data_IF_547198858980
#
_entry.id   IF_547198858980
#
_cell.length_a   1.000
_cell.length_b   1.000
_cell.length_c   1.000
_cell.angle_alpha   90.00
_cell.angle_beta   90.00
_cell.angle_gamma   90.00
#
_symmetry.space_group_name_H-M   'P 1'
#
loop_
_entity.id
_entity.type
_entity.pdbx_description
1 polymer ?
#
# COMPACT_ATOMS: atom_id res chain seq x y z
N UNK A 1 -18.75 2.23 -0.39
CA UNK A 1 -18.60 2.03 -1.96
C UNK A 1 -17.49 3.17 -2.65
N UNK A 2 -17.19 3.46 -2.71
CA UNK A 2 -16.37 5.03 -3.36
C UNK A 2 -14.72 4.68 -3.17
N UNK A 3 -14.29 3.98 -2.40
CA UNK A 3 -13.96 3.90 -2.02
C UNK A 3 -12.75 2.13 -2.13
N UNK A 4 -14.17 1.31 -2.40
CA UNK A 4 -13.85 -0.01 -2.84
C UNK A 4 -13.60 -0.21 -4.20
N UNK A 5 -14.20 1.07 -5.01
CA UNK A 5 -14.04 1.01 -6.66
C UNK A 5 -13.14 0.20 -7.11
N UNK A 6 -11.87 0.78 -6.37
CA UNK A 6 -10.49 -0.07 -6.94
C UNK A 6 -10.46 -1.50 -7.19
N UNK A 7 -11.07 -2.00 -6.14
CA UNK A 7 -11.02 -3.61 -5.11
C UNK A 7 -11.79 -3.90 -7.04
N UNK A 8 -12.82 -3.53 -6.87
CA UNK A 8 -14.02 -4.16 -8.14
C UNK A 8 -13.18 -3.76 -9.35
N UNK A 9 -13.00 -2.83 -9.85
CA UNK A 9 -11.91 -2.26 -10.76
C UNK A 9 -10.51 -3.58 -11.18
N UNK A 10 -10.18 -3.78 -9.80
CA UNK A 10 -9.14 -5.07 -10.38
C UNK A 10 -9.41 -5.76 -10.35
N UNK A 11 -10.83 -6.41 -9.48
CA UNK A 11 -11.06 -8.14 -9.64
C UNK A 11 -11.80 -8.07 -10.78
N UNK A 12 -12.54 -7.04 -11.47
CA UNK A 12 -12.94 -7.42 -13.05
C UNK A 12 -11.89 -7.49 -13.87
N UNK A 13 -10.62 -7.16 -13.74
CA UNK A 13 -9.74 -7.13 -14.40
C UNK A 13 -9.05 -8.88 -14.36
N UNK A 14 -8.38 -9.49 -13.35
CA UNK A 14 -8.09 -10.65 -12.43
C UNK A 14 -8.08 -10.34 -10.95
N UNK A 15 -8.70 -11.75 -10.49
CA UNK A 15 -9.24 -11.86 -9.56
C UNK A 15 -7.82 -12.16 -8.68
N UNK A 16 -7.10 -12.53 -8.92
CA UNK A 16 -5.15 -12.67 -8.15
C UNK A 16 -4.50 -11.26 -7.96
N UNK A 17 -5.55 -10.05 -8.24
CA UNK A 17 -4.77 -8.76 -8.27
C UNK A 17 -5.25 -8.49 -6.26
N UNK A 18 -6.95 -8.87 -6.29
CA UNK A 18 -8.01 -8.84 -4.68
C UNK A 18 -7.99 -9.75 -4.07
N UNK A 19 -7.43 -10.86 -4.25
CA UNK A 19 -7.82 -12.22 -3.43
C UNK A 19 -7.04 -11.77 -1.88
N UNK A 20 -6.28 -11.80 -1.63
CA UNK A 20 -5.32 -11.44 -0.85
C UNK A 20 -5.99 -10.04 0.49
N UNK A 21 -7.02 -9.66 -0.16
CA UNK A 21 -7.54 -8.05 0.32
C UNK A 21 -7.94 -8.91 1.97
N UNK A 22 -8.96 -9.61 1.82
CA UNK A 22 -9.45 -10.26 2.94
C UNK A 22 -8.45 -10.29 4.38
N UNK A 23 -7.01 -11.38 3.82
CA UNK A 23 -6.77 -11.57 4.70
C UNK A 23 -5.29 -10.53 5.16
N UNK A 24 -5.30 -9.40 4.40
CA UNK A 24 -4.52 -8.70 4.79
C UNK A 24 -5.60 -7.00 5.79
N UNK A 25 -6.73 -6.97 6.08
CA UNK A 25 -7.85 -6.60 6.22
C UNK A 25 -7.29 -7.60 7.95
N UNK A 26 -7.39 -8.91 7.97
CA UNK A 26 -7.35 -9.58 9.48
C UNK A 26 -5.84 -9.40 9.62
N UNK A 27 -5.02 -9.29 8.95
CA UNK A 27 -3.64 -8.92 9.59
C UNK A 27 -3.34 -8.03 9.99
N UNK A 28 -4.17 -6.59 9.84
CA UNK A 28 -4.58 -5.51 10.36
C UNK A 28 -5.07 -5.45 11.64
N UNK A 29 -6.16 -6.03 11.53
CA UNK A 29 -6.66 -6.07 12.61
C UNK A 29 -6.13 -7.22 13.78
N UNK A 30 -5.51 -7.81 13.18
CA UNK A 30 -4.41 -8.93 14.77
C UNK A 30 -3.32 -7.94 14.85
N UNK A 31 -2.36 -7.10 14.40
CA UNK A 31 -1.71 -6.20 14.25
C UNK A 31 -2.68 -5.18 15.60
N UNK A 32 -3.72 -4.38 15.43
CA UNK A 32 -4.45 -3.91 17.09
C UNK A 32 -4.52 -4.93 17.86
N UNK A 33 -5.31 -5.67 17.86
CA UNK A 33 -5.66 -7.27 18.92
C UNK A 33 -3.74 -7.09 19.74
N UNK A 34 -2.88 -7.55 18.99
CA UNK A 34 -0.99 -7.42 19.54
C UNK A 34 -1.13 -6.44 20.60
N UNK A 35 -1.73 -4.88 20.42
CA UNK A 35 -1.12 -3.88 21.43
C UNK A 35 -2.53 -3.85 22.35
N UNK A 36 -3.37 -4.99 22.02
CA UNK A 36 -4.15 -4.94 23.58
C UNK A 36 -3.69 -6.60 24.34
N UNK A 37 -3.98 -7.47 23.50
CA UNK A 37 -3.38 -9.08 24.24
C UNK A 37 -1.76 -9.50 24.19
N UNK A 38 -0.99 -8.72 22.93
CA UNK A 38 0.48 -9.25 23.43
C UNK A 38 0.83 -10.45 22.60
N UNK A 39 -0.44 -10.87 21.49
CA UNK A 39 -0.52 -12.11 21.29
C UNK A 39 -0.15 -12.19 19.48
N UNK A 40 1.04 -12.64 18.75
CA UNK A 40 1.60 -12.09 17.53
C UNK A 40 0.85 -13.34 16.48
N UNK A 41 0.05 -14.51 16.72
CA UNK A 41 -0.42 -15.73 16.36
C UNK A 41 -0.78 -15.40 15.17
N UNK A 42 -1.87 -14.61 15.38
CA UNK A 42 -2.93 -13.70 14.37
C UNK A 42 -2.33 -13.17 12.82
N UNK A 43 -1.05 -12.40 13.56
CA UNK A 43 -0.44 -11.88 12.14
C UNK A 43 0.27 -12.90 11.12
N UNK A 44 0.80 -13.99 12.31
CA UNK A 44 1.10 -14.96 11.28
C UNK A 44 0.54 -15.79 10.08
N UNK A 45 -0.53 -16.18 10.71
CA UNK A 45 -1.39 -17.08 10.73
C UNK A 45 -2.43 -16.24 8.94
N UNK A 46 -2.63 -14.87 9.40
CA UNK A 46 -3.00 -14.23 8.17
C UNK A 46 -1.88 -13.61 6.94
N UNK A 47 -0.84 -12.96 7.66
CA UNK A 47 0.81 -12.98 6.83
C UNK A 47 0.98 -14.48 6.14
N UNK A 48 0.91 -15.70 6.53
CA UNK A 48 1.29 -16.80 5.59
C UNK A 48 0.04 -17.07 4.84
N UNK A 49 -1.23 -16.81 5.18
CA UNK A 49 -2.64 -16.57 4.55
C UNK A 49 -1.81 -15.51 2.97
N UNK A 50 -1.91 -14.41 3.53
CA UNK A 50 -1.78 -13.53 2.20
C UNK A 50 -0.27 -13.72 0.90
N UNK A 51 0.48 -14.51 1.82
CA UNK A 51 1.70 -15.02 0.80
C UNK A 51 1.32 -16.41 -0.06
N UNK A 52 0.56 -17.23 1.24
CA UNK A 52 0.25 -18.73 -0.11
C UNK A 52 -1.49 -18.13 -1.18
N UNK A 53 -1.99 -17.19 -1.11
CA UNK A 53 -2.70 -16.57 -1.96
C UNK A 53 -1.87 -15.64 -3.10
N UNK A 54 -1.10 -15.05 -2.70
CA UNK A 54 -0.64 -13.70 -3.45
C UNK A 54 1.06 -13.63 -3.06
N UNK A 55 2.20 -14.69 -3.75
CA UNK A 55 3.50 -14.56 -3.56
C UNK A 55 3.52 -13.01 -4.24
N UNK A 56 3.05 -12.50 -5.30
CA UNK A 56 3.21 -11.22 -5.75
C UNK A 56 3.11 -10.00 -5.07
N UNK A 57 2.08 -9.89 -4.68
CA UNK A 57 1.68 -8.81 -3.24
C UNK A 57 2.16 -8.70 -1.95
N UNK A 58 3.01 -10.08 -1.76
CA UNK A 58 3.17 -10.30 -0.27
C UNK A 58 4.16 -9.47 0.06
N UNK A 59 4.70 -8.78 -0.68
CA UNK A 59 5.91 -8.09 -0.30
C UNK A 59 5.04 -6.59 -0.10
N UNK A 60 4.29 -6.02 -0.85
CA UNK A 60 3.93 -5.11 -0.54
C UNK A 60 2.90 -5.00 0.79
N UNK A 61 2.06 -6.25 0.69
CA UNK A 61 1.33 -6.09 1.82
C UNK A 61 2.44 -6.16 3.15
N UNK A 62 3.33 -6.78 3.18
CA UNK A 62 4.25 -6.53 4.47
C UNK A 62 4.83 -5.24 4.52
N UNK A 63 5.09 -4.47 3.35
CA UNK A 63 5.53 -3.30 3.85
C UNK A 63 4.61 -2.53 4.07
N UNK A 64 2.83 -2.42 3.82
CA UNK A 64 1.53 -1.88 4.24
C UNK A 64 1.42 -1.98 5.68
N UNK A 65 1.73 -3.57 5.99
CA UNK A 65 1.20 -3.76 7.92
C UNK A 65 2.55 -3.30 8.70
N UNK A 66 3.64 -3.50 7.46
CA UNK A 66 4.68 -2.71 8.29
C UNK A 66 4.69 -1.34 8.93
N UNK A 67 4.35 -0.18 8.18
CA UNK A 67 4.02 0.72 7.97
C UNK A 67 2.68 1.04 9.16
N UNK A 68 1.82 0.45 9.24
CA UNK A 68 0.70 0.23 9.96
C UNK A 68 1.19 0.21 11.68
N UNK A 69 1.41 -0.97 11.53
CA UNK A 69 2.45 -1.37 12.73
C UNK A 69 3.51 -0.51 13.28
N UNK A 70 4.24 0.44 12.75
CA UNK A 70 5.22 1.39 13.33
C UNK A 70 4.29 2.56 13.79
N UNK A 71 2.79 2.64 13.18
CA UNK A 71 2.13 4.04 13.54
C UNK A 71 1.34 3.42 14.76
N UNK A 72 1.26 2.68 14.86
CA UNK A 72 0.74 1.88 16.30
C UNK A 72 1.73 1.53 17.44
N UNK A 73 3.16 1.33 17.02
CA UNK A 73 4.03 1.75 18.19
C UNK A 73 4.14 2.93 18.61
N UNK A 74 4.37 4.29 17.77
CA UNK A 74 3.91 5.52 17.78
C UNK A 74 2.84 5.97 19.11
N UNK A 75 1.45 5.40 18.25
CA UNK A 75 0.57 5.78 19.36
C UNK A 75 0.66 5.18 21.00
N UNK A 76 0.94 4.31 21.12
CA UNK A 76 1.25 3.45 22.53
C UNK A 76 2.46 3.81 22.69
N UNK A 77 3.74 4.70 22.61
CA UNK A 77 4.83 5.28 23.03
C UNK A 77 6.03 4.05 22.76
N UNK A 78 5.26 2.45 22.37
CA UNK A 78 6.65 1.35 23.09
C UNK A 78 7.07 0.75 21.36
N UNK A 79 8.36 0.85 21.50
CA UNK A 79 9.39 0.84 20.05
C UNK A 79 9.80 -1.20 19.77
N UNK A 80 10.60 -0.92 21.35
CA UNK A 80 11.21 -2.22 21.11
C UNK A 80 11.19 -3.41 20.75
N UNK A 81 10.36 -3.49 22.04
CA UNK A 81 9.92 -4.97 21.91
C UNK A 81 8.96 -5.42 20.75
N UNK A 82 7.85 -4.46 21.28
CA UNK A 82 6.71 -4.69 19.59
C UNK A 82 7.64 -5.44 18.47
N UNK A 83 8.58 -4.44 17.99
CA UNK A 83 9.29 -4.52 16.26
C UNK A 83 9.77 -5.89 16.96
N UNK A 84 10.59 -6.10 17.80
CA UNK A 84 10.78 -7.60 18.07
C UNK A 84 10.02 -8.59 17.99
N UNK A 85 9.04 -8.72 18.16
CA UNK A 85 7.78 -9.54 18.14
C UNK A 85 7.30 -9.89 16.46
N UNK A 86 7.31 -8.28 15.76
CA UNK A 86 7.00 -8.13 14.51
C UNK A 86 7.70 -8.86 13.92
N UNK A 87 9.50 -9.01 13.92
CA UNK A 87 10.43 -9.40 13.48
C UNK A 87 10.02 -11.01 13.28
N UNK A 88 9.86 -11.45 14.94
CA UNK A 88 9.98 -13.27 15.02
C UNK A 88 8.41 -13.68 13.82
N UNK A 89 7.61 -12.67 14.06
CA UNK A 89 6.23 -13.12 13.58
C UNK A 89 6.73 -12.97 11.66
N UNK A 90 7.47 -12.43 11.59
CA UNK A 90 7.81 -12.24 9.96
C UNK A 90 8.78 -13.44 9.34
N UNK A 91 9.79 -14.24 10.61
CA UNK A 91 10.19 -15.16 10.20
C UNK A 91 9.51 -16.29 10.30
N UNK A 92 8.27 -16.75 11.23
CA UNK A 92 7.46 -17.54 11.34
C UNK A 92 6.58 -17.85 9.93
N UNK A 93 5.94 -16.54 9.66
CA UNK A 93 5.58 -17.07 8.41
C UNK A 93 6.15 -17.56 7.00
N UNK A 94 8.04 -16.64 7.21
CA UNK A 94 8.61 -17.59 5.82
C UNK A 94 8.76 -18.77 6.09
N UNK A 95 8.83 -19.33 7.72
CA UNK A 95 8.89 -20.60 7.60
C UNK A 95 8.20 -21.78 7.62
N UNK A 96 6.76 -21.06 8.04
CA UNK A 96 5.45 -21.63 7.38
C UNK A 96 5.10 -21.65 6.30
N UNK A 97 5.71 -20.59 5.18
CA UNK A 97 5.21 -20.74 4.04
C UNK A 97 6.81 -21.44 3.07
N UNK A 98 7.56 -21.62 3.87
CA UNK A 98 8.96 -22.03 3.11
C UNK A 98 8.33 -23.68 1.66
N UNK A 99 8.11 -24.33 2.67
CA UNK A 99 7.61 -25.34 1.08
C UNK A 99 7.05 -24.57 -0.16
N UNK A 100 6.15 -23.33 -0.05
CA UNK A 100 5.22 -22.90 -1.25
C UNK A 100 6.32 -21.72 -1.85
N UNK A 101 6.90 -20.70 -0.79
CA UNK A 101 8.18 -19.55 -1.62
C UNK A 101 9.53 -20.18 -1.95
N UNK A 102 9.96 -21.43 -0.71
CA UNK A 102 11.18 -21.87 -2.06
C UNK A 102 11.34 -21.68 -3.27
N UNK A 103 10.24 -22.68 -3.91
CA UNK A 103 10.09 -23.27 -5.25
C UNK A 103 10.03 -22.29 -6.28
N UNK A 104 8.63 -21.02 -5.76
CA UNK A 104 8.60 -19.66 -6.19
C UNK A 104 9.79 -19.11 -6.48
N UNK A 105 10.29 -18.81 -5.45
CA UNK A 105 11.93 -18.15 -6.22
C UNK A 105 12.72 -18.58 -6.53
N UNK A 106 12.84 -19.74 -6.80
CA UNK A 106 13.25 -20.63 -7.91
C UNK A 106 13.25 -20.75 -9.33
N UNK A 107 11.84 -20.90 -9.30
CA UNK A 107 11.28 -20.60 -10.54
C UNK A 107 11.79 -19.11 -10.99
N UNK A 108 11.23 -18.08 -10.35
CA UNK A 108 11.50 -16.75 -10.43
C UNK A 108 12.94 -16.37 -11.03
N UNK A 109 13.72 -16.90 -10.26
CA UNK A 109 15.02 -16.74 -10.40
C UNK A 109 15.50 -17.06 -12.06
N UNK A 110 15.21 -18.66 -11.82
CA UNK A 110 15.25 -19.13 -13.50
C UNK A 110 14.96 -18.45 -14.35
N UNK A 111 13.88 -17.94 -14.32
CA UNK A 111 12.88 -17.61 -15.63
C UNK A 111 13.13 -16.65 -15.83
N UNK A 112 14.25 -15.17 -15.61
CA UNK A 112 14.66 -14.10 -15.70
C UNK A 112 13.99 -13.75 -16.82
N UNK A 113 13.01 -13.15 -17.44
CA UNK A 113 12.62 -12.32 -18.45
C UNK A 113 13.51 -11.47 -18.02
N UNK A 114 14.34 -10.92 -18.76
CA UNK A 114 15.11 -9.80 -18.86
C UNK A 114 14.89 -8.44 -18.01
N UNK A 115 15.20 -8.13 -16.57
CA UNK A 115 14.95 -6.74 -16.22
C UNK A 115 15.10 -5.79 -17.04
N UNK A 116 14.17 -5.62 -17.69
CA UNK A 116 14.19 -4.00 -18.77
C UNK A 116 15.51 -3.58 -17.63
N UNK A 117 16.74 -2.86 -18.20
CA UNK A 117 17.61 -1.94 -17.31
C UNK A 117 16.49 -0.52 -17.22
N UNK A 118 16.07 -0.89 -16.38
CA UNK A 118 15.29 0.19 -15.81
C UNK A 118 16.61 1.05 -15.19
N UNK A 119 17.70 1.91 -15.76
CA UNK A 119 18.62 2.68 -15.08
C UNK A 119 18.06 3.39 -13.49
N UNK A 120 18.79 3.31 -12.59
CA UNK A 120 18.71 3.27 -11.26
C UNK A 120 17.96 4.78 -10.98
N UNK A 121 18.63 5.82 -11.85
CA UNK A 121 18.66 6.97 -11.88
C UNK A 121 16.69 7.38 -12.41
N UNK A 122 16.42 6.51 -13.29
CA UNK A 122 14.83 7.24 -13.71
C UNK A 122 14.07 6.57 -12.42
N UNK A 123 14.58 5.89 -11.74
CA UNK A 123 13.83 4.97 -10.36
C UNK A 123 13.90 5.92 -9.46
N UNK A 124 14.75 6.43 -9.42
CA UNK A 124 14.76 8.00 -8.49
C UNK A 124 14.42 9.48 -8.66
N UNK A 125 13.84 9.49 -9.76
CA UNK A 125 12.83 10.82 -10.96
C UNK A 125 11.45 10.41 -10.63
N UNK A 126 10.87 11.49 -9.79
CA UNK A 126 9.40 11.51 -9.55
C UNK A 126 8.98 11.40 -10.66
N UNK A 127 7.95 10.70 -10.87
CA UNK A 127 6.98 10.86 -12.06
C UNK A 127 5.12 10.82 -11.92
N UNK A 128 5.49 11.82 -11.77
CA UNK A 128 3.86 12.13 -11.91
C UNK A 128 2.62 11.79 -12.84
N UNK A 129 1.93 10.89 -12.66
CA UNK A 129 1.03 9.91 -13.66
C UNK A 129 -0.33 9.99 -12.90
N UNK A 130 -0.92 11.10 -12.84
CA UNK A 130 -2.58 10.58 -12.23
C UNK A 130 -3.03 9.39 -13.24
N UNK A 131 -2.85 9.50 -14.25
CA UNK A 131 -3.50 8.20 -15.25
C UNK A 131 -3.11 6.93 -14.20
N UNK A 132 -2.14 6.73 -13.75
CA UNK A 132 -1.27 5.20 -13.75
C UNK A 132 -2.42 5.20 -11.81
N UNK A 133 -2.94 6.25 -11.29
CA UNK A 133 -3.64 6.06 -9.93
C UNK A 133 -5.03 5.72 -10.32
N UNK A 134 -6.00 6.85 -11.54
CA UNK A 134 -6.97 5.98 -12.06
C UNK A 134 -7.63 5.51 -12.51
N UNK A 135 -8.67 4.94 -13.13
CA UNK A 135 -8.86 4.12 -14.08
C UNK A 135 -8.07 3.77 -15.37
N UNK A 136 -7.05 3.01 -15.44
CA UNK A 136 -6.12 2.87 -16.79
C UNK A 136 -5.68 1.87 -16.77
N UNK A 137 -5.39 0.59 -17.58
CA UNK A 137 -4.91 -0.92 -17.68
C UNK A 137 -3.70 -0.61 -16.28
N UNK A 138 -3.12 -0.14 -16.56
CA UNK A 138 -2.08 -0.33 -15.20
C UNK A 138 -2.15 0.23 -13.92
N UNK A 139 -3.38 1.14 -13.90
CA UNK A 139 -3.86 1.60 -12.81
C UNK A 139 -4.27 1.40 -11.74
N UNK A 140 -4.12 2.00 -10.26
CA UNK A 140 -5.02 1.15 -9.42
C UNK A 140 -6.57 1.24 -9.65
N UNK A 141 -6.71 2.43 -10.32
CA UNK A 141 -8.50 2.16 -9.73
C UNK A 141 -9.21 2.95 -9.43
N UNK A 142 -8.35 3.92 -8.03
CA UNK A 142 -8.31 4.99 -7.20
C UNK A 142 -9.50 5.99 -7.92
N UNK A 143 -10.95 6.83 -7.31
CA UNK A 143 -11.63 7.64 -7.52
C UNK A 143 -10.71 8.81 -7.04
N UNK A 144 -10.94 9.69 -7.52
CA UNK A 144 -10.53 10.86 -7.60
C UNK A 144 -10.58 11.36 -6.01
N UNK A 145 -11.99 11.20 -5.54
CA UNK A 145 -12.14 11.36 -4.24
C UNK A 145 -11.14 10.74 -3.11
N UNK A 146 -10.71 10.05 -3.61
CA UNK A 146 -9.41 9.31 -2.48
C UNK A 146 -7.86 10.77 -2.35
N UNK A 147 -8.06 10.54 -3.50
CA UNK A 147 -7.22 11.94 -3.81
C UNK A 147 -7.51 13.39 -2.47
N UNK A 148 -8.77 13.59 -2.57
CA UNK A 148 -9.14 14.68 -1.89
C UNK A 148 -8.92 13.95 -0.56
N UNK A 149 -9.41 12.86 -0.22
CA UNK A 149 -9.09 12.55 0.98
C UNK A 149 -8.31 12.45 2.23
N UNK A 150 -6.85 11.64 0.71
CA UNK A 150 -5.27 12.07 1.20
C UNK A 150 -5.14 13.84 1.26
N UNK A 151 -5.50 14.37 0.38
CA UNK A 151 -5.02 15.72 0.87
C UNK A 151 -5.24 16.19 2.08
N UNK A 152 -6.69 16.21 2.28
CA UNK A 152 -7.67 16.13 4.03
C UNK A 152 -7.00 15.83 4.64
N UNK A 153 -6.15 14.86 4.76
CA UNK A 153 -5.11 14.12 6.10
C UNK A 153 -4.48 14.93 6.03
N UNK A 154 -3.61 15.61 5.18
CA UNK A 154 -2.50 16.12 5.32
C UNK A 154 -2.47 17.45 6.12
N UNK A 155 -4.04 18.02 6.39
CA UNK A 155 -3.94 19.07 7.39
C UNK A 155 -4.39 18.84 8.74
N UNK A 156 -4.86 17.18 8.73
CA UNK A 156 -5.13 16.58 10.16
C UNK A 156 -4.06 16.08 10.76
N UNK A 157 -3.42 16.71 11.99
CA UNK A 157 -1.98 15.61 12.60
C UNK A 157 -2.00 14.94 13.00
N UNK A 158 -3.50 14.56 13.08
CA UNK A 158 -3.48 12.41 13.88
C UNK A 158 -3.21 11.86 12.07
N UNK A 159 -3.25 12.41 11.03
CA UNK A 159 -3.68 11.58 9.72
C UNK A 159 -2.19 12.18 8.69
N UNK A 160 -1.60 13.32 8.99
CA UNK A 160 -0.55 13.58 8.34
C UNK A 160 0.61 12.99 7.54
N UNK A 161 1.27 12.00 8.84
CA UNK A 161 2.06 11.45 8.07
C UNK A 161 1.63 10.41 7.62
N UNK A 162 0.43 9.51 7.59
CA UNK A 162 0.36 8.39 6.57
C UNK A 162 -0.43 9.31 5.41
N UNK A 163 -0.99 10.41 5.01
CA UNK A 163 -1.16 10.51 4.06
C UNK A 163 0.34 11.36 3.15
N UNK A 164 1.40 11.65 3.90
CA UNK A 164 2.34 11.98 3.35
C UNK A 164 3.37 10.59 2.72
N UNK A 165 2.89 9.62 3.43
CA UNK A 165 3.76 8.30 3.03
C UNK A 165 3.13 7.75 2.06
N UNK A 166 1.32 8.13 1.55
CA UNK A 166 1.13 7.52 0.46
C UNK A 166 1.01 8.47 -0.42
N UNK A 167 1.10 9.41 -0.40
CA UNK A 167 1.41 10.51 -1.38
C UNK A 167 2.97 10.16 -1.96
N UNK A 168 3.98 10.23 -1.26
CA UNK A 168 5.54 9.94 -1.56
C UNK A 168 5.87 8.40 -2.15
N UNK A 169 5.38 7.59 -1.99
CA UNK A 169 4.52 5.75 -2.28
C UNK A 169 4.16 6.35 -3.89
N UNK A 170 2.77 7.42 -3.94
CA UNK A 170 2.31 7.72 -5.57
C UNK A 170 3.36 7.88 -6.24
N UNK A 171 4.14 9.03 -6.00
CA UNK A 171 5.20 9.35 -6.58
C UNK A 171 6.61 9.08 -6.97
N UNK A 172 6.92 8.44 -5.93
CA UNK A 172 7.91 7.90 -5.98
C UNK A 172 8.34 5.88 -6.49
N UNK A 173 8.51 6.10 -8.57
CA UNK A 173 8.65 5.05 -8.97
C UNK A 173 9.48 3.84 -8.23
N UNK A 174 10.39 4.24 -7.41
CA UNK A 174 11.43 3.13 -6.54
C UNK A 174 10.36 2.40 -5.45
N UNK A 175 9.46 3.20 -4.78
CA UNK A 175 8.46 2.41 -3.88
C UNK A 175 7.87 1.70 -5.15
N UNK A 176 7.27 1.63 -5.53
CA UNK A 176 6.08 1.03 -6.41
C UNK A 176 7.50 -0.02 -7.10
N UNK A 177 8.79 -0.16 -7.46
CA UNK A 177 9.44 -0.98 -7.88
C UNK A 177 10.01 -2.21 -6.92
N UNK A 178 10.55 -1.22 -5.22
CA UNK A 178 10.56 -2.22 -4.32
C UNK A 178 8.82 -2.57 -3.71
N UNK A 179 7.81 -2.65 -3.76
CA UNK A 179 7.09 -2.97 -3.83
C UNK A 179 6.61 -4.21 -4.40
N UNK A 180 6.98 -4.63 -5.72
CA UNK A 180 6.88 -5.03 -6.80
C UNK A 180 8.11 -6.57 -6.53
N UNK A 181 8.75 -6.11 -5.44
CA UNK A 181 9.81 -7.22 -5.67
C UNK A 181 11.03 -6.86 -5.98
N UNK A 182 11.69 -5.64 -6.98
CA UNK A 182 12.48 -5.36 -7.45
C UNK A 182 11.99 -6.01 -9.08
N UNK A 183 10.79 -6.51 -9.30
CA UNK A 183 10.82 -6.73 -10.72
C UNK A 183 10.22 -5.49 -11.70
N UNK A 184 9.78 -4.51 -11.57
CA UNK A 184 9.06 -3.67 -12.33
C UNK A 184 8.64 -2.36 -11.49
N UNK A 185 8.39 -1.28 -11.97
CA UNK A 185 7.68 0.15 -11.15
C UNK A 185 6.41 -0.20 -11.78
N UNK A 186 5.43 -0.49 -10.83
CA UNK A 186 4.08 -0.22 -11.66
C UNK A 186 3.24 0.53 -10.66
N UNK A 187 2.20 1.06 -10.71
CA UNK A 187 1.56 2.00 -9.99
C UNK A 187 0.42 0.96 -9.92
N UNK A 188 0.02 0.17 -10.43
CA UNK A 188 -0.82 -0.55 -9.74
C UNK A 188 -0.46 -1.46 -8.34
N UNK A 189 0.44 -1.54 -7.68
CA UNK A 189 0.64 -2.18 -6.59
C UNK A 189 0.68 -1.59 -5.34
N UNK A 190 -0.26 0.08 -5.82
CA UNK A 190 -0.30 0.38 -4.62
C UNK A 190 -2.01 0.35 -4.11
N UNK A 191 -3.02 -0.59 -4.77
CA UNK A 191 -4.18 -0.60 -4.33
C UNK A 191 -4.06 -1.78 -2.98
N UNK A 192 -2.39 -2.09 -2.33
CA UNK A 192 -2.49 -2.42 -1.36
C UNK A 192 -2.93 -1.47 -0.05
N UNK A 193 -2.27 -0.35 -0.31
CA UNK A 193 -2.59 0.92 0.49
C UNK A 193 -4.28 1.43 0.52
N UNK A 194 -5.26 0.64 -0.27
CA UNK A 194 -6.76 1.09 0.36
C UNK A 194 -7.21 0.55 2.00
N UNK A 195 -6.50 -0.24 2.25
CA UNK A 195 -7.40 -0.69 3.61
C UNK A 195 -6.70 0.64 4.51
N UNK A 196 -5.64 1.25 4.41
CA UNK A 196 -4.85 2.56 5.45
C UNK A 196 -5.63 3.72 4.65
N UNK A 197 -6.33 3.86 3.14
CA UNK A 197 -6.91 5.24 2.84
C UNK A 197 -8.05 4.75 3.19
N UNK A 198 -8.64 3.44 3.53
CA UNK A 198 -10.20 3.73 4.35
C UNK A 198 -10.43 3.77 5.76
N UNK A 199 -9.03 3.58 6.55
CA UNK A 199 -9.21 4.17 8.19
C UNK A 199 -8.41 5.48 7.95
N UNK A 200 -7.92 5.94 7.33
CA UNK A 200 -7.24 7.63 6.61
C UNK A 200 -8.82 8.41 7.15
N UNK A 201 -9.44 7.68 5.92
CA UNK A 201 -10.90 8.40 4.90
C UNK A 201 -11.68 8.41 6.62
N UNK A 202 -12.16 7.44 7.70
CA UNK A 202 -12.71 7.38 8.75
C UNK A 202 -12.40 8.18 9.57
N UNK A 203 -10.78 8.56 10.03
CA UNK A 203 -10.50 9.63 11.46
C UNK A 203 -10.24 10.85 10.35
N UNK A 204 -10.53 11.41 9.06
CA UNK A 204 -10.71 12.42 8.20
C UNK A 204 -11.94 12.95 8.10
N UNK A 205 -13.26 12.12 8.25
CA UNK A 205 -14.50 12.21 8.54
C UNK A 205 -14.88 12.16 9.56
N UNK A 206 -14.69 11.71 10.71
CA UNK A 206 -15.01 12.16 12.24
C UNK A 206 -14.63 13.07 12.70
N UNK A 207 -14.27 13.93 12.64
CA UNK A 207 -13.71 15.19 13.07
C UNK A 207 -13.92 16.22 11.52
N UNK A 208 -15.08 16.23 11.05
CA UNK A 208 -15.48 17.03 10.01
C UNK A 208 -15.82 18.55 10.08
N UNK A 209 -14.45 18.96 10.92
CA UNK A 209 -14.54 20.62 11.36
C UNK A 209 -13.38 21.45 9.95
N UNK A 210 -13.61 21.24 9.10
CA UNK A 210 -12.37 21.88 7.76
C UNK A 210 -13.38 23.12 7.56
N UNK A 211 -11.75 23.83 7.98
CA UNK A 211 -11.58 25.22 7.45
C UNK A 211 -11.06 25.00 5.97
N UNK A 212 -11.43 24.72 5.12
CA UNK A 212 -10.76 25.12 3.06
C UNK A 212 -9.82 26.53 3.23
N UNK A 213 -8.68 25.45 3.43
CA UNK A 213 -7.26 26.74 3.06
C UNK A 213 -7.41 26.75 1.76
N UNK A 214 -6.62 27.97 1.27
CA UNK A 214 -6.18 28.05 -0.35
C UNK A 214 -5.22 27.43 -0.83
N UNK A 215 -3.97 26.87 -0.15
CA UNK A 215 -2.89 25.76 -0.24
C UNK A 215 -3.90 24.54 -0.27
N UNK A 216 -4.85 23.93 0.54
CA UNK A 216 -5.66 22.76 0.15
C UNK A 216 -6.51 22.54 -1.03
N UNK A 217 -7.25 24.11 -1.46
CA UNK A 217 -8.00 24.11 -2.76
C UNK A 217 -6.92 23.93 -3.96
N UNK A 218 -5.70 24.04 -3.42
CA UNK A 218 -4.57 24.34 -5.06
C UNK A 218 -4.27 22.73 -4.62
N UNK A 219 -3.81 22.00 -3.91
CA UNK A 219 -3.17 20.58 -4.06
C UNK A 219 -4.50 19.59 -4.43
N UNK A 220 -5.97 19.81 -4.13
CA UNK A 220 -6.84 19.32 -4.74
C UNK A 220 -7.09 19.67 -6.36
N UNK A 221 -6.78 20.89 -6.90
CA UNK A 221 -6.82 21.02 -8.04
C UNK A 221 -5.62 21.05 -9.21
N UNK A 222 -4.60 21.21 -8.56
CA UNK A 222 -3.16 20.94 -9.05
C UNK A 222 -3.65 19.67 -10.62
N UNK A 223 -4.00 18.46 -9.68
CA UNK A 223 -3.96 17.56 -10.24
C UNK A 223 -4.72 16.80 -11.51
N UNK A 224 -5.90 18.09 -11.66
CA UNK A 224 -7.12 18.19 -12.70
C UNK A 224 -6.37 18.75 -13.86
N UNK A 225 -5.24 19.52 -14.03
CA UNK A 225 -4.42 20.07 -14.67
C UNK A 225 -3.67 19.02 -15.53
N UNK A 226 -3.37 18.05 -14.77
CA UNK A 226 -2.49 17.10 -15.30
C UNK A 226 -3.05 15.68 -16.56
N UNK A 227 -4.57 15.54 -15.54
CA UNK A 227 -5.31 14.60 -16.18
C UNK A 227 -5.41 14.97 -17.76
N UNK A 228 -6.09 16.56 -18.02
CA UNK A 228 -6.35 16.94 -19.26
C UNK A 228 -5.07 17.17 -20.09
N UNK A 229 -4.00 17.15 -20.28
CA UNK A 229 -2.56 17.07 -20.94
C UNK A 229 -2.98 15.78 -21.90
N UNK A 230 -3.03 16.09 -23.52
CA UNK A 230 -2.52 14.55 -23.98
C UNK A 230 -0.90 14.51 -24.04
N UNK A 231 -1.39 13.16 -24.33
CA UNK A 231 -0.09 12.08 -23.90
C UNK A 231 1.38 12.98 -24.88
N UNK A 232 2.31 13.51 -24.26
CA UNK A 232 3.58 13.63 -24.79
C UNK A 232 4.06 12.09 -24.84
N UNK A 233 3.98 11.30 -25.67
CA UNK A 233 4.56 9.92 -26.59
C UNK A 233 6.13 9.96 -25.97
#
# INVERSE_FOLDING_TARGET
>A
FVLLSSIFFQFHKQVMFVNYMPFLFLMLRSIDHYFIDHHFTGIIIWGSCIVLHSYFYCIACFIVCFIYFVMQCANHKEYKKPLFHLLIAYVGIVLLTAIYTIPTLYVIAGGSKSVSSTHLLDLLMPTFSLKGLLYNNYGCGFTYLIWILIVCGLYKKKTRLLSLIIIISMFCPLICFIMNGFLYARSKILIVFIPLIILQAGLVLEDFTFRINYSMLILIILPLFFITQPYLV
#
